data_IF_774564458668
#
_entry.id   IF_774564458668
#
_cell.length_a   1.000
_cell.length_b   1.000
_cell.length_c   1.000
_cell.angle_alpha   90.00
_cell.angle_beta   90.00
_cell.angle_gamma   90.00
#
_symmetry.space_group_name_H-M   'P 1'
#
loop_
_entity.id
_entity.type
_entity.pdbx_description
1 polymer ?
#
# COMPACT_ATOMS: atom_id res chain seq x y z
N UNK A 1 -6.70 -0.82 9.41
CA UNK A 1 -6.52 -0.20 8.15
C UNK A 1 -5.06 -0.17 8.23
N UNK A 2 -4.61 -1.38 7.36
CA UNK A 2 -3.02 -0.75 7.31
C UNK A 2 -2.72 -0.43 5.51
N UNK A 3 -3.66 -0.48 4.39
CA UNK A 3 -3.24 -0.29 3.07
C UNK A 3 -2.55 0.93 2.82
N UNK A 4 -2.96 1.93 3.49
CA UNK A 4 -2.05 2.69 3.51
C UNK A 4 -1.22 3.18 3.38
N UNK A 5 -0.74 2.52 4.94
CA UNK A 5 0.68 2.27 4.98
C UNK A 5 2.10 1.44 4.03
N UNK A 6 1.26 0.19 3.94
CA UNK A 6 1.92 -0.16 2.61
C UNK A 6 2.27 0.44 1.87
N UNK A 7 1.68 1.42 1.05
CA UNK A 7 1.64 2.40 0.36
C UNK A 7 2.33 3.56 0.40
N UNK A 8 3.28 3.80 1.88
CA UNK A 8 4.02 4.83 1.94
C UNK A 8 5.44 3.81 1.54
N UNK A 9 5.61 3.03 1.40
CA UNK A 9 7.17 2.02 1.10
C UNK A 9 7.21 2.93 -0.49
N UNK A 10 6.13 2.74 -1.05
CA UNK A 10 6.48 3.88 -2.41
C UNK A 10 7.38 4.95 -2.65
N UNK A 11 6.54 5.68 -1.66
CA UNK A 11 7.38 7.05 -1.96
C UNK A 11 8.09 8.00 -0.86
N UNK A 12 8.73 6.85 -0.09
CA UNK A 12 9.64 7.09 0.93
C UNK A 12 10.49 8.29 0.73
N UNK A 13 10.69 9.04 1.86
CA UNK A 13 11.81 10.62 1.59
C UNK A 13 11.28 11.02 0.20
N UNK A 14 10.36 11.25 -0.57
CA UNK A 14 10.59 11.72 -1.60
C UNK A 14 8.97 12.73 -1.87
N UNK A 15 8.04 12.54 -0.72
CA UNK A 15 6.86 13.09 -1.05
C UNK A 15 6.45 13.99 0.67
N UNK A 16 5.92 15.43 0.57
CA UNK A 16 5.36 16.06 1.11
C UNK A 16 4.61 15.22 2.68
N UNK A 17 4.81 15.32 3.74
CA UNK A 17 3.85 14.88 4.57
C UNK A 17 2.74 15.06 4.50
N UNK A 18 2.14 16.66 3.94
CA UNK A 18 0.52 16.83 3.89
C UNK A 18 -0.06 16.35 2.57
N UNK A 19 1.54 15.34 1.26
CA UNK A 19 0.48 14.74 0.70
C UNK A 19 0.30 13.44 0.64
N UNK A 20 0.77 12.77 2.09
CA UNK A 20 0.47 11.63 2.12
C UNK A 20 -0.50 11.86 3.32
N UNK A 21 -1.24 12.57 3.53
CA UNK A 21 -1.97 12.45 4.60
C UNK A 21 -3.47 12.96 3.74
N UNK A 22 -3.18 13.95 2.68
CA UNK A 22 -4.12 14.07 1.91
C UNK A 22 -5.02 12.71 0.52
N UNK A 23 -3.44 12.29 0.19
CA UNK A 23 -3.75 10.68 -0.93
C UNK A 23 -4.39 9.98 -0.27
N UNK A 24 -3.69 9.60 1.34
CA UNK A 24 -4.14 8.46 2.18
C UNK A 24 -6.06 8.41 2.83
N UNK A 25 -6.64 9.92 2.80
CA UNK A 25 -7.34 10.47 2.90
C UNK A 25 -8.41 10.21 1.81
N UNK A 26 -8.28 10.50 0.22
CA UNK A 26 -8.60 10.38 -0.62
C UNK A 26 -8.60 8.78 -1.02
N UNK A 27 -7.66 7.95 -0.98
CA UNK A 27 -7.44 6.97 -1.52
C UNK A 27 -8.30 5.79 -0.18
N UNK A 28 -8.87 6.21 0.61
CA UNK A 28 -9.35 5.51 1.77
C UNK A 28 -11.19 5.48 0.98
N UNK A 29 -11.39 7.11 0.79
CA UNK A 29 -12.46 7.36 0.33
C UNK A 29 -13.15 6.59 -0.98
N UNK A 30 -12.19 6.68 -2.12
CA UNK A 30 -12.35 6.73 -3.29
C UNK A 30 -12.03 4.96 -3.83
N UNK A 31 -11.07 4.42 -3.25
CA UNK A 31 -10.32 2.95 -3.38
C UNK A 31 -10.92 2.16 -2.67
N UNK A 32 -10.58 2.03 -0.82
CA UNK A 32 -10.92 1.25 0.01
C UNK A 32 -12.23 1.22 0.14
N UNK A 33 -13.33 2.04 0.32
CA UNK A 33 -14.65 1.71 0.60
C UNK A 33 -15.53 0.87 -0.52
N UNK A 34 -15.17 1.45 -1.85
CA UNK A 34 -15.57 1.37 -2.76
C UNK A 34 -15.42 -0.53 -3.29
N UNK A 35 -14.32 -0.34 -3.35
CA UNK A 35 -13.55 -1.97 -3.40
C UNK A 35 -13.90 -3.09 -2.42
N UNK A 36 -13.83 -2.41 -1.32
CA UNK A 36 -14.45 -3.03 -0.02
C UNK A 36 -16.18 -3.24 0.02
N UNK A 37 -16.66 -2.83 -0.44
CA UNK A 37 -18.48 -3.19 -0.53
C UNK A 37 -18.64 -3.84 -1.63
N UNK A 38 -17.79 -3.86 -2.90
CA UNK A 38 -17.80 -4.75 -4.32
C UNK A 38 -17.23 -6.22 -3.79
N UNK A 39 -16.82 -5.78 -2.52
CA UNK A 39 -15.88 -7.79 -2.22
C UNK A 39 -16.49 -8.31 -1.30
N UNK A 40 -16.56 -7.25 -0.09
CA UNK A 40 -17.16 -7.84 1.08
C UNK A 40 -18.50 -7.39 1.54
N UNK A 41 -19.11 -6.57 0.64
CA UNK A 41 -20.59 -5.47 1.54
C UNK A 41 -21.76 -5.63 0.29
N UNK A 42 -21.27 -7.34 -0.38
CA UNK A 42 -22.86 -7.90 -1.21
C UNK A 42 -22.62 -6.58 -2.68
N UNK A 43 -21.70 -6.31 -3.01
CA UNK A 43 -21.54 -6.10 -4.04
C UNK A 43 -21.44 -6.47 -5.43
N UNK A 44 -21.01 -6.45 -6.69
CA UNK A 44 -21.06 -6.88 -7.95
C UNK A 44 -20.12 -7.86 -7.53
N UNK A 45 -18.77 -7.88 -6.86
CA UNK A 45 -18.03 -8.87 -7.31
C UNK A 45 -18.17 -9.75 -6.21
N UNK A 46 -18.72 -9.70 -5.45
CA UNK A 46 -19.50 -10.78 -3.90
C UNK A 46 -20.70 -11.74 -5.22
N UNK A 47 -21.19 -10.79 -5.58
CA UNK A 47 -22.64 -11.43 -6.64
C UNK A 47 -21.67 -12.14 -7.46
N UNK A 48 -21.24 -11.93 -8.17
CA UNK A 48 -20.31 -12.82 -9.12
C UNK A 48 -19.09 -13.92 -8.83
N UNK A 49 -18.99 -14.13 -7.32
CA UNK A 49 -18.67 -15.21 -6.36
C UNK A 49 -17.32 -15.11 -6.38
N UNK A 50 -16.71 -13.91 -6.10
CA UNK A 50 -15.20 -13.80 -5.62
C UNK A 50 -15.10 -14.02 -4.43
N UNK A 51 -14.37 -14.83 -4.00
CA UNK A 51 -14.25 -15.05 -2.84
C UNK A 51 -12.40 -14.43 -2.34
N UNK A 52 -12.82 -13.47 -1.83
CA UNK A 52 -11.77 -12.95 -0.80
C UNK A 52 -11.74 -13.06 0.41
N UNK A 53 -10.85 -13.65 1.25
CA UNK A 53 -10.77 -14.34 2.46
C UNK A 53 -10.84 -13.14 3.55
N UNK A 54 -9.37 -12.71 3.31
CA UNK A 54 -8.30 -11.71 4.16
C UNK A 54 -8.10 -10.49 3.40
N UNK A 55 -8.44 -10.17 2.38
CA UNK A 55 -8.32 -8.52 1.53
C UNK A 55 -6.97 -9.03 0.71
N UNK A 56 -6.82 -10.29 0.12
CA UNK A 56 -6.36 -10.26 -1.29
C UNK A 56 -6.18 -9.18 -2.03
N UNK A 57 -7.71 -9.18 -2.27
CA UNK A 57 -8.06 -7.58 -3.76
C UNK A 57 -7.71 -6.92 -2.81
N UNK A 58 -9.01 -6.25 -1.60
CA UNK A 58 -9.39 -5.45 -1.10
C UNK A 58 -8.05 -4.74 -0.70
N UNK A 59 -6.98 -5.18 0.02
CA UNK A 59 -6.01 -4.82 1.11
C UNK A 59 -4.77 -5.05 -0.10
N UNK A 60 -4.10 -6.40 -0.40
CA UNK A 60 -2.97 -6.47 -1.56
C UNK A 60 -2.93 -5.70 -2.52
N UNK A 61 -3.81 -6.41 -3.49
CA UNK A 61 -3.81 -5.64 -5.02
C UNK A 61 -4.06 -3.93 -5.11
N UNK A 62 -5.16 -3.95 -4.61
CA UNK A 62 -5.62 -2.49 -4.22
C UNK A 62 -4.02 -1.43 -3.59
N UNK A 63 -3.64 -2.00 -2.59
CA UNK A 63 -2.09 -1.15 -1.98
C UNK A 63 -1.30 -1.41 -3.15
N UNK A 64 -0.87 -2.33 -3.90
CA UNK A 64 0.28 -3.42 -4.62
C UNK A 64 0.40 -2.38 -5.63
N UNK A 65 -1.31 -1.87 -6.59
CA UNK A 65 -1.32 -1.24 -7.71
C UNK A 65 -1.16 0.48 -7.09
N UNK A 66 -1.64 0.36 -6.20
CA UNK A 66 -1.42 2.31 -5.81
C UNK A 66 -0.15 2.26 -5.92
N UNK A 67 0.97 1.27 -5.35
CA UNK A 67 2.23 1.55 -5.16
C UNK A 67 3.30 1.73 -6.47
N UNK A 68 2.68 0.88 -7.11
CA UNK A 68 2.99 0.92 -8.35
C UNK A 68 2.97 2.21 -9.27
N UNK A 69 1.85 2.67 -9.24
CA UNK A 69 1.16 3.56 -9.97
C UNK A 69 2.14 4.98 -9.53
N UNK A 70 2.18 4.85 -8.26
CA UNK A 70 2.87 6.22 -7.83
C UNK A 70 4.18 5.71 -7.80
N UNK A 71 4.88 5.11 -8.02
CA UNK A 71 6.38 4.89 -7.65
C UNK A 71 6.62 5.29 -9.45
N UNK A 72 6.06 4.59 -10.38
CA UNK A 72 6.03 5.20 -11.85
C UNK A 72 5.57 7.29 -12.27
N UNK A 73 4.81 7.54 -10.90
CA UNK A 73 4.44 9.03 -11.16
C UNK A 73 5.76 9.67 -10.68
N UNK A 74 6.18 8.94 -9.62
CA UNK A 74 7.36 9.71 -8.64
C UNK A 74 8.72 9.56 -9.36
N UNK A 75 8.71 8.97 -10.82
CA UNK A 75 10.26 8.63 -11.13
C UNK A 75 11.22 7.91 -10.29
N UNK A 76 12.24 7.21 -10.46
CA UNK A 76 13.29 6.37 -9.60
C UNK A 76 14.02 7.97 -8.85
N UNK A 77 14.85 7.13 -7.83
CA UNK A 77 15.63 8.25 -6.97
C UNK A 77 16.47 8.75 -7.66
N UNK A 78 16.82 9.67 -7.28
CA UNK A 78 18.17 10.31 -7.32
C UNK A 78 19.44 9.44 -6.71
N UNK A 79 20.02 9.00 -8.12
CA UNK A 79 21.50 8.03 -8.00
C UNK A 79 20.96 6.23 -8.25
N UNK A 80 19.64 5.80 -8.32
CA UNK A 80 19.42 4.92 -9.05
C UNK A 80 19.75 4.76 -10.43
N UNK A 81 20.09 3.63 -11.21
CA UNK A 81 20.11 2.34 -10.13
C UNK A 81 22.54 2.24 -10.02
N UNK A 82 22.98 3.55 -9.91
CA UNK A 82 24.38 3.49 -9.89
C UNK A 82 24.64 3.86 -8.10
N UNK A 83 24.02 4.22 -7.34
CA UNK A 83 24.35 4.64 -6.29
C UNK A 83 23.01 3.94 -4.93
N UNK A 84 23.16 2.88 -4.79
CA UNK A 84 22.11 2.34 -3.99
C UNK A 84 22.68 2.61 -2.53
N UNK A 85 21.69 2.76 -1.86
CA UNK A 85 21.94 3.42 -0.16
C UNK A 85 21.64 1.64 0.42
N UNK A 86 22.30 1.71 1.43
CA UNK A 86 21.97 0.54 1.78
C UNK A 86 21.43 0.71 2.94
N UNK A 87 20.20 -0.04 3.53
CA UNK A 87 19.25 0.12 5.14
C UNK A 87 20.17 0.75 6.24
N UNK A 88 19.98 2.16 6.80
CA UNK A 88 20.43 2.17 7.50
C UNK A 88 20.61 1.32 9.22
N UNK A 89 19.40 0.65 9.58
CA UNK A 89 19.13 -0.06 10.63
C UNK A 89 18.27 -1.21 10.12
N UNK A 90 19.45 -2.49 9.33
CA UNK A 90 18.55 -3.75 9.20
C UNK A 90 18.05 -4.19 10.32
N UNK A 91 18.39 -4.34 11.77
CA UNK A 91 17.57 -4.52 12.92
C UNK A 91 16.40 -4.44 12.96
N UNK A 92 16.04 -2.80 12.66
CA UNK A 92 14.69 -2.03 12.86
C UNK A 92 13.53 -2.74 11.63
N UNK A 93 14.21 -2.80 10.44
CA UNK A 93 13.59 -4.02 9.28
C UNK A 93 13.20 -5.30 9.73
N UNK A 94 14.10 -6.25 10.18
CA UNK A 94 13.85 -7.18 11.04
C UNK A 94 12.34 -7.01 12.39
N UNK A 95 12.82 -6.23 13.10
CA UNK A 95 11.72 -5.83 14.09
C UNK A 95 10.50 -5.41 13.64
N UNK A 96 10.54 -5.03 12.62
CA UNK A 96 8.80 -4.58 11.58
C UNK A 96 8.59 -5.61 11.24
N UNK A 97 9.27 -6.19 10.68
CA UNK A 97 8.83 -7.65 10.18
C UNK A 97 8.40 -8.75 10.48
N UNK A 98 8.80 -9.10 12.12
CA UNK A 98 8.47 -9.50 13.12
C UNK A 98 7.26 -9.68 13.41
N UNK A 99 6.86 -8.09 14.07
CA UNK A 99 5.47 -7.58 14.80
C UNK A 99 4.19 -7.35 13.02
N UNK A 100 4.79 -7.36 11.55
CA UNK A 100 4.23 -8.09 11.10
C UNK A 100 3.34 -9.35 10.46
N UNK A 101 4.81 -10.42 10.52
CA UNK A 101 4.08 -11.97 10.71
C UNK A 101 3.29 -11.84 11.94
N UNK A 102 3.74 -11.70 13.50
CA UNK A 102 2.85 -11.56 14.51
C UNK A 102 1.10 -11.35 14.35
N UNK A 103 0.97 -10.06 13.78
CA UNK A 103 -0.23 -9.50 13.30
C UNK A 103 -0.87 -9.82 12.09
N UNK A 104 -0.23 -10.84 11.73
CA UNK A 104 -0.77 -11.41 9.90
C UNK A 104 -1.62 -12.78 10.71
#
# INVERSE_FOLDING_TARGET
IITPALVVGAFVERIKFTAVMLFSALWLVVVYCPVCYWVWGDGWLAEAGVIDFAGGIVVHATAGASALTLAWMLKPRQGFPSSLKPPHSPGMVMTGAAMLWVGW
#
